data_IF_281743734961
#
_entry.id   IF_281743734961
#
_cell.length_a   1.000
_cell.length_b   1.000
_cell.length_c   1.000
_cell.angle_alpha   90.00
_cell.angle_beta   90.00
_cell.angle_gamma   90.00
#
_symmetry.space_group_name_H-M   'P 1'
#
loop_
_entity.id
_entity.type
_entity.pdbx_description
1 polymer ?
#
# COMPACT_ATOMS: atom_id res chain seq x y z
N UNK A 1 -10.85 0.57 -6.84
CA UNK A 1 -10.15 -0.59 -7.68
C UNK A 1 -8.63 0.07 -8.46
N UNK A 2 -7.61 -0.62 -8.04
CA UNK A 2 -6.41 0.36 -8.34
C UNK A 2 -5.73 0.24 -9.66
N UNK A 3 -5.12 1.16 -10.22
CA UNK A 3 -4.56 1.29 -11.49
C UNK A 3 -3.08 0.65 -11.42
N UNK A 4 -3.01 -0.10 -12.65
CA UNK A 4 -1.55 -0.32 -13.06
C UNK A 4 -0.95 0.49 -14.17
N UNK A 5 -0.01 1.19 -14.16
CA UNK A 5 0.59 1.97 -14.80
C UNK A 5 1.60 1.19 -15.18
N UNK A 6 1.81 -0.05 -16.56
CA UNK A 6 2.72 -0.44 -16.95
C UNK A 6 3.70 0.39 -18.12
N UNK A 7 4.80 -0.03 -18.37
CA UNK A 7 5.77 0.87 -18.91
C UNK A 7 5.50 1.37 -20.53
N UNK A 8 4.19 0.83 -21.09
CA UNK A 8 3.67 1.13 -22.02
C UNK A 8 2.83 2.49 -22.06
N UNK A 9 2.41 2.73 -20.99
CA UNK A 9 1.64 4.03 -20.88
C UNK A 9 2.14 5.14 -20.05
N UNK A 10 3.53 5.46 -19.97
CA UNK A 10 4.42 6.49 -19.52
C UNK A 10 3.98 7.88 -19.98
N UNK A 11 2.85 8.28 -20.74
CA UNK A 11 2.68 9.50 -21.26
C UNK A 11 2.30 10.68 -20.74
N UNK A 12 1.88 10.37 -19.62
CA UNK A 12 1.49 11.86 -18.34
C UNK A 12 2.15 12.00 -17.37
N UNK A 13 3.30 11.59 -16.93
CA UNK A 13 4.39 11.90 -16.31
C UNK A 13 5.28 12.69 -16.56
N UNK A 14 4.94 14.53 -16.61
CA UNK A 14 6.14 15.01 -17.14
C UNK A 14 6.98 15.58 -16.08
N UNK A 15 7.53 14.99 -15.34
CA UNK A 15 8.83 15.23 -14.49
C UNK A 15 9.91 14.00 -14.99
N UNK A 16 10.89 13.78 -15.95
CA UNK A 16 12.38 13.52 -15.88
C UNK A 16 13.51 13.84 -14.90
N UNK A 17 13.50 12.30 -14.11
CA UNK A 17 14.77 11.89 -14.70
C UNK A 17 14.94 10.58 -13.09
N UNK A 18 14.35 9.22 -12.98
CA UNK A 18 14.74 8.38 -12.58
C UNK A 18 13.96 7.05 -12.41
N UNK A 19 13.07 7.00 -13.46
CA UNK A 19 12.06 5.43 -13.11
C UNK A 19 12.15 5.25 -14.50
N UNK A 20 13.51 4.74 -14.70
CA UNK A 20 14.41 3.69 -15.94
C UNK A 20 14.92 2.40 -15.14
N UNK A 21 14.78 2.04 -14.01
CA UNK A 21 15.28 0.96 -13.14
C UNK A 21 14.46 -0.15 -13.02
N UNK A 22 12.24 0.21 -12.86
CA UNK A 22 11.08 -0.48 -12.35
C UNK A 22 10.39 -0.46 -13.32
N UNK A 23 10.59 -1.84 -13.73
CA UNK A 23 9.54 -2.53 -15.03
C UNK A 23 8.17 -1.91 -14.78
N UNK A 24 7.78 -1.90 -13.09
CA UNK A 24 6.71 -1.84 -13.10
C UNK A 24 6.50 -0.50 -11.81
N UNK A 25 5.49 0.43 -11.42
CA UNK A 25 5.17 0.64 -10.37
C UNK A 25 3.52 0.81 -10.08
N UNK A 26 3.27 -0.15 -8.62
CA UNK A 26 2.40 -0.30 -8.53
C UNK A 26 1.39 0.90 -7.03
N UNK A 27 0.57 1.06 -7.53
CA UNK A 27 -0.04 2.86 -6.81
C UNK A 27 -1.12 2.26 -6.31
N UNK A 28 -1.65 2.47 -4.97
CA UNK A 28 -2.90 2.45 -4.14
C UNK A 28 -3.48 4.22 -3.94
N UNK A 29 -4.94 3.55 -4.60
CA UNK A 29 -5.80 4.72 -3.88
C UNK A 29 -5.79 4.86 -2.77
N UNK A 30 -5.05 5.84 -2.24
CA UNK A 30 -5.37 6.26 -0.48
C UNK A 30 -6.52 6.67 0.11
N UNK A 31 -7.83 6.02 0.98
CA UNK A 31 -9.02 6.64 0.82
C UNK A 31 -8.66 8.26 2.10
N UNK A 32 -8.96 8.87 1.13
CA UNK A 32 -8.72 10.34 1.90
C UNK A 32 -10.47 10.82 2.55
N UNK A 33 -11.00 10.02 2.50
CA UNK A 33 -12.20 10.52 3.59
C UNK A 33 -12.16 10.20 4.80
N UNK A 34 -11.87 8.52 4.83
CA UNK A 34 -11.59 8.43 6.46
C UNK A 34 -10.15 8.98 6.92
N UNK A 35 -9.41 9.40 6.23
CA UNK A 35 -8.21 10.64 6.77
C UNK A 35 -8.77 11.72 6.89
N UNK A 36 -9.20 12.43 6.26
CA UNK A 36 -9.61 13.99 6.10
C UNK A 36 -10.75 14.25 7.41
N UNK A 37 -10.93 13.21 8.07
CA UNK A 37 -11.92 13.69 9.79
C UNK A 37 -10.71 13.92 10.59
N UNK A 38 -9.39 13.72 10.85
CA UNK A 38 -8.53 13.73 11.73
C UNK A 38 -7.33 14.93 11.66
N UNK A 39 -7.15 15.61 12.95
CA UNK A 39 -6.72 17.19 12.91
C UNK A 39 -4.73 16.97 12.87
N UNK A 40 -4.76 15.63 12.39
CA UNK A 40 -3.45 15.24 11.89
C UNK A 40 -3.13 15.01 10.62
N UNK A 41 -3.31 15.05 9.22
CA UNK A 41 -3.75 15.08 8.00
C UNK A 41 -2.29 14.52 7.44
N UNK A 42 -1.39 15.42 7.59
CA UNK A 42 -0.02 14.61 7.17
C UNK A 42 0.12 13.39 7.98
N UNK A 43 0.63 12.91 9.10
CA UNK A 43 0.81 11.56 9.91
C UNK A 43 -0.29 11.05 9.74
N UNK A 44 -1.46 10.98 9.37
CA UNK A 44 -2.49 9.92 9.44
C UNK A 44 -2.54 9.41 7.97
N UNK A 45 -2.69 9.98 7.02
CA UNK A 45 -1.86 10.01 5.32
C UNK A 45 -0.29 8.78 5.23
N UNK A 46 0.62 9.00 6.01
CA UNK A 46 1.62 7.69 5.76
C UNK A 46 1.60 6.72 6.96
N UNK A 47 0.28 6.66 7.76
CA UNK A 47 0.31 5.71 8.39
C UNK A 47 -1.16 4.80 8.24
N UNK A 48 -1.66 4.83 6.57
CA UNK A 48 -2.82 4.17 6.35
C UNK A 48 -2.54 3.26 5.11
N UNK A 49 -1.36 3.71 5.11
CA UNK A 49 -0.94 2.36 3.59
C UNK A 49 -1.28 1.18 3.75
N UNK A 50 -2.00 0.65 3.20
CA UNK A 50 -2.94 -0.24 1.95
C UNK A 50 -4.55 0.09 3.45
N UNK A 51 -5.46 0.19 3.01
CA UNK A 51 -6.66 0.43 3.98
C UNK A 51 -7.26 -0.90 3.94
N UNK A 52 -6.91 -2.17 4.49
CA UNK A 52 -7.33 -3.23 4.46
C UNK A 52 -6.16 -3.85 5.28
N UNK A 53 -6.15 -4.09 6.23
CA UNK A 53 -5.11 -4.61 7.03
C UNK A 53 -4.89 -5.94 6.76
N UNK A 54 -4.43 -6.58 5.73
CA UNK A 54 -4.12 -7.98 4.86
C UNK A 54 -3.23 -7.95 5.47
N UNK A 55 -3.04 -9.54 6.20
CA UNK A 55 -1.82 -10.61 6.32
C UNK A 55 -0.71 -10.98 4.65
N UNK A 56 0.02 -10.05 4.90
CA UNK A 56 1.01 -10.71 3.33
C UNK A 56 1.26 -12.55 3.19
N UNK A 57 0.86 -12.87 4.29
CA UNK A 57 1.25 -14.31 4.68
C UNK A 57 -0.15 -15.01 4.87
N UNK A 58 -0.78 -15.00 4.95
CA UNK A 58 -1.64 -15.53 4.50
C UNK A 58 -2.99 -15.24 4.04
N UNK A 59 -2.88 -14.17 4.50
CA UNK A 59 -4.53 -13.68 3.49
C UNK A 59 -5.50 -12.74 4.34
N UNK A 60 -5.68 -13.05 5.53
CA UNK A 60 -6.36 -12.48 6.69
C UNK A 60 -6.10 -11.25 6.52
N UNK A 61 -7.34 -10.90 7.14
CA UNK A 61 -8.07 -8.97 7.06
C UNK A 61 -8.35 -8.71 8.47
N UNK A 62 -7.63 -7.96 8.99
CA UNK A 62 -7.74 -7.42 10.09
C UNK A 62 -8.79 -6.31 10.55
N UNK A 63 -9.90 -6.46 10.98
CA UNK A 63 -11.10 -5.45 11.09
C UNK A 63 -10.62 -3.78 11.15
N UNK A 64 -9.46 -3.54 12.57
CA UNK A 64 -9.22 -2.58 13.18
C UNK A 64 -8.07 -2.27 13.33
N UNK A 65 -6.61 -1.57 13.07
CA UNK A 65 -5.45 -1.26 13.45
C UNK A 65 -5.36 0.00 13.62
N UNK A 66 -4.63 -0.22 14.90
CA UNK A 66 -4.44 1.93 15.49
C UNK A 66 -3.43 2.51 14.30
N UNK A 67 -3.62 3.70 14.43
CA UNK A 67 -2.38 4.13 13.51
C UNK A 67 -0.90 4.24 14.53
N UNK A 68 -1.14 3.75 16.16
CA UNK A 68 0.06 3.88 17.02
C UNK A 68 0.33 2.53 16.81
N UNK A 69 -0.32 1.89 16.59
CA UNK A 69 0.29 -0.19 16.20
C UNK A 69 1.40 -0.07 14.98
N UNK A 70 2.43 0.15 15.21
CA UNK A 70 3.02 0.03 13.90
C UNK A 70 3.70 -1.50 13.70
N UNK A 71 3.21 -2.30 14.47
CA UNK A 71 3.72 -4.01 14.51
C UNK A 71 2.41 -4.37 14.26
N UNK A 72 2.56 -5.07 12.97
CA UNK A 72 1.23 -5.87 12.20
C UNK A 72 1.48 -7.30 13.16
N UNK A 73 0.30 -7.57 13.39
CA UNK A 73 0.22 -9.05 13.83
C UNK A 73 -0.59 -9.81 13.45
N UNK A 74 -0.64 -11.33 13.03
CA UNK A 74 -1.05 -11.76 12.41
C UNK A 74 -1.67 -12.95 13.07
N UNK A 75 -2.88 -13.84 13.36
CA UNK A 75 -2.95 -15.42 13.87
C UNK A 75 -2.38 -16.16 13.53
N UNK A 76 -2.01 -15.95 12.70
CA UNK A 76 -1.11 -17.21 11.61
C UNK A 76 0.14 -17.19 12.35
N UNK A 77 0.64 -16.47 13.10
CA UNK A 77 2.13 -16.18 13.74
C UNK A 77 2.72 -14.87 12.63
N UNK A 78 2.36 -14.73 12.00
CA UNK A 78 3.20 -13.45 11.07
C UNK A 78 3.09 -12.10 11.97
N UNK A 79 4.40 -11.62 12.17
CA UNK A 79 4.59 -10.58 12.42
C UNK A 79 5.90 -9.44 11.97
N UNK A 80 5.44 -8.48 11.52
CA UNK A 80 6.02 -7.75 11.07
C UNK A 80 6.12 -5.81 11.43
N UNK A 81 6.30 -5.10 10.41
CA UNK A 81 6.32 -3.14 10.15
C UNK A 81 5.22 -3.27 9.39
N UNK A 82 3.87 -3.08 9.84
CA UNK A 82 2.56 -2.85 9.29
C UNK A 82 3.10 -1.86 7.85
N UNK A 83 3.53 -1.08 7.54
CA UNK A 83 3.99 -0.66 6.33
C UNK A 83 4.60 -1.15 5.70
N UNK A 84 5.63 -2.30 6.08
CA UNK A 84 6.30 -3.04 5.64
C UNK A 84 5.66 -4.14 5.11
N UNK A 85 4.35 -4.74 5.85
CA UNK A 85 3.40 -5.97 5.13
C UNK A 85 2.36 -5.47 4.18
N UNK A 86 2.15 -3.61 4.06
CA UNK A 86 1.46 -3.31 3.24
C UNK A 86 1.79 -3.21 1.90
N UNK A 87 3.41 -3.25 2.22
CA UNK A 87 4.42 -3.02 0.65
C UNK A 87 4.51 -4.54 -0.14
N UNK A 88 4.55 -5.25 0.95
CA UNK A 88 4.69 -6.41 0.34
C UNK A 88 2.88 -6.90 -0.54
N UNK A 89 2.32 -6.53 0.57
CA UNK A 89 0.31 -6.73 -0.25
C UNK A 89 0.54 -5.79 -1.73
N UNK A 90 1.17 -4.86 -1.80
CA UNK A 90 1.28 -3.93 -2.98
C UNK A 90 2.11 -4.22 -4.04
N UNK A 91 2.93 -4.82 -3.49
CA UNK A 91 4.11 -5.74 -4.98
C UNK A 91 3.04 -6.90 -5.15
N UNK A 92 2.46 -7.84 -3.97
CA UNK A 92 1.65 -9.03 -4.40
C UNK A 92 0.85 -8.94 -5.48
N UNK A 93 0.01 -7.99 -5.13
CA UNK A 93 -1.16 -7.31 -6.04
C UNK A 93 -0.74 -6.94 -7.52
N UNK A 94 0.39 -6.22 -7.71
CA UNK A 94 0.85 -5.83 -8.89
C UNK A 94 1.53 -6.65 -9.35
N UNK A 95 2.38 -7.96 -8.81
CA UNK A 95 2.81 -9.60 -9.25
C UNK A 95 1.19 -10.10 -10.06
N UNK A 96 -0.01 -10.14 -9.38
CA UNK A 96 -0.83 -10.83 -9.85
C UNK A 96 -1.44 -10.09 -10.87
N UNK A 97 -0.99 -8.55 -11.30
CA UNK A 97 -1.96 -8.25 -11.83
C UNK A 97 -1.08 -8.12 -13.60
N UNK A 98 0.34 -8.31 -13.57
CA UNK A 98 1.35 -8.81 -14.46
C UNK A 98 0.91 -10.16 -15.58
N UNK A 99 0.84 -11.00 -14.17
CA UNK A 99 0.74 -12.52 -13.99
C UNK A 99 -0.38 -12.90 -15.51
#
# INVERSE_FOLDING_TARGET
MKELQTNEKTSSIKNRTKVKLFDCVVIEDLNMKGMSQTLNFGKGVADNAWGMFTCSCCGQVKESLSLSERTFHCECGFVADRDWNASLNIKNEGLRLLA
#
